data_IF_907602081436
#
_entry.id   IF_907602081436
#
_cell.length_a   1.000
_cell.length_b   1.000
_cell.length_c   1.000
_cell.angle_alpha   90.00
_cell.angle_beta   90.00
_cell.angle_gamma   90.00
#
_symmetry.space_group_name_H-M   'P 1'
#
loop_
_entity.id
_entity.type
_entity.pdbx_description
1 polymer ?
#
# COMPACT_ATOMS: atom_id res chain seq x y z
N UNK A 1 12.71 -8.14 -9.00
CA UNK A 1 12.45 -7.98 -7.45
C UNK A 1 13.44 -7.82 -6.95
N UNK A 2 14.46 -9.39 -7.10
CA UNK A 2 15.91 -9.42 -5.97
C UNK A 2 16.83 -8.53 -6.41
N UNK A 3 16.41 -8.25 -7.82
CA UNK A 3 17.93 -6.71 -8.14
C UNK A 3 17.70 -5.48 -7.63
N UNK A 4 16.28 -5.38 -7.47
CA UNK A 4 15.75 -4.15 -6.65
C UNK A 4 16.23 -4.41 -5.06
N UNK A 5 15.68 -5.23 -4.48
CA UNK A 5 16.31 -5.20 -3.31
C UNK A 5 17.75 -5.07 -2.77
N UNK A 6 18.42 -5.73 -3.62
CA UNK A 6 19.86 -5.60 -3.96
C UNK A 6 20.21 -3.98 -4.04
N UNK A 7 19.51 -3.37 -4.66
CA UNK A 7 19.54 -2.20 -4.62
C UNK A 7 19.64 -1.17 -3.32
N UNK A 8 18.03 -1.69 -2.65
CA UNK A 8 17.70 -0.77 -1.54
C UNK A 8 17.57 -1.19 -0.63
N UNK A 9 18.18 -2.44 -0.16
CA UNK A 9 18.11 -3.46 1.05
C UNK A 9 16.60 -3.82 1.24
N UNK A 10 16.47 -4.46 2.05
CA UNK A 10 15.71 -4.98 2.64
C UNK A 10 14.20 -4.47 3.59
N UNK A 11 14.49 -3.09 3.64
CA UNK A 11 13.27 -1.99 3.67
C UNK A 11 12.61 -1.26 2.64
N UNK A 12 11.28 -1.40 2.87
CA UNK A 12 10.92 -0.20 2.06
C UNK A 12 10.53 -1.03 0.44
N UNK A 13 10.72 -2.36 0.17
CA UNK A 13 10.94 -3.38 -0.94
C UNK A 13 9.23 -3.87 -1.13
N UNK A 14 8.75 -3.69 -0.27
CA UNK A 14 7.32 -4.26 -0.51
C UNK A 14 6.37 -2.90 -0.94
N UNK A 15 6.74 -1.34 -0.86
CA UNK A 15 6.14 -0.06 -1.28
C UNK A 15 6.48 -0.49 -3.14
N UNK A 16 7.86 -0.83 -3.49
CA UNK A 16 8.05 -1.21 -5.02
C UNK A 16 7.41 -2.71 -5.41
N UNK A 17 7.53 -3.60 -5.25
CA UNK A 17 6.64 -4.38 -5.81
C UNK A 17 5.03 -4.15 -5.27
N UNK A 18 4.28 -3.59 -4.23
CA UNK A 18 2.64 -3.19 -4.35
C UNK A 18 2.71 -1.93 -5.51
N UNK A 19 3.92 -1.11 -5.37
CA UNK A 19 3.20 -0.08 -6.63
C UNK A 19 3.58 -0.32 -8.17
N UNK A 20 4.64 -1.38 -8.48
CA UNK A 20 5.00 -2.05 -9.59
C UNK A 20 3.55 -2.97 -10.08
N UNK A 21 3.26 -3.99 -9.26
CA UNK A 21 2.28 -4.76 -9.26
C UNK A 21 1.27 -4.05 -9.51
N UNK A 22 0.70 -3.30 -8.88
CA UNK A 22 -0.77 -2.64 -9.39
C UNK A 22 -0.71 -1.99 -10.55
N UNK A 23 0.50 -0.89 -11.05
CA UNK A 23 0.70 -0.63 -12.49
C UNK A 23 0.53 -1.40 -13.22
N UNK A 24 1.18 -2.86 -12.77
CA UNK A 24 1.50 -4.17 -13.89
C UNK A 24 -0.53 -4.39 -14.56
N UNK A 25 -0.83 -4.44 -13.13
CA UNK A 25 -2.49 -4.94 -13.54
C UNK A 25 -3.28 -4.32 -14.02
N UNK A 26 -3.17 -2.88 -13.98
CA UNK A 26 -3.73 -1.70 -14.45
C UNK A 26 -3.22 -1.43 -16.08
N UNK A 27 -2.40 -2.15 -16.56
CA UNK A 27 -1.61 -1.90 -17.88
C UNK A 27 -2.42 -3.36 -18.74
N UNK A 28 -2.46 -4.76 -17.91
CA UNK A 28 -2.65 -5.28 -18.46
C UNK A 28 -4.33 -5.59 -18.49
N UNK A 29 -4.94 -4.66 -17.83
CA UNK A 29 -6.84 -4.95 -17.55
C UNK A 29 -6.98 -3.98 -19.06
N UNK A 30 -6.53 -2.70 -18.75
CA UNK A 30 -6.06 -1.92 -20.12
C UNK A 30 -6.44 -2.68 -21.77
N UNK A 31 -4.65 -3.03 -21.83
CA UNK A 31 -4.75 -4.06 -23.23
C UNK A 31 -5.81 -5.12 -23.68
N UNK A 32 -6.32 -5.76 -22.06
CA UNK A 32 -6.83 -6.60 -22.36
C UNK A 32 -9.07 -6.60 -22.44
N UNK A 33 -9.03 -5.06 -22.25
CA UNK A 33 -10.09 -4.54 -22.29
C UNK A 33 -11.05 -5.20 -21.29
N UNK A 34 -10.67 -5.42 -19.79
CA UNK A 34 -11.62 -5.90 -19.53
C UNK A 34 -12.22 -4.64 -18.43
N UNK A 35 -13.90 -4.98 -18.19
CA UNK A 35 -14.96 -3.96 -17.75
C UNK A 35 -14.20 -3.45 -15.91
N UNK A 36 -14.08 -4.70 -15.21
CA UNK A 36 -13.72 -4.71 -13.84
C UNK A 36 -12.44 -5.93 -13.19
N UNK A 37 -11.89 -5.30 -12.49
CA UNK A 37 -10.73 -6.22 -12.01
C UNK A 37 -10.83 -6.33 -10.72
N UNK A 38 -10.94 -7.97 -10.30
CA UNK A 38 -11.27 -8.57 -9.22
C UNK A 38 -9.67 -8.74 -8.56
N UNK A 39 -9.78 -8.78 -7.44
CA UNK A 39 -9.15 -8.92 -6.40
C UNK A 39 -9.17 -10.10 -5.11
N UNK A 40 -8.47 -10.40 -4.81
CA UNK A 40 -8.81 -11.63 -3.82
C UNK A 40 -8.68 -11.11 -2.58
N UNK A 41 -8.61 -9.58 -2.01
CA UNK A 41 -8.40 -9.39 -0.53
C UNK A 41 -10.20 -9.64 -0.30
N UNK A 42 -9.46 -10.49 1.18
CA UNK A 42 -10.54 -11.36 2.28
C UNK A 42 -11.29 -9.88 2.99
N UNK A 43 -11.33 -10.61 4.35
CA UNK A 43 -12.11 -9.80 4.91
C UNK A 43 -10.69 -9.21 6.35
N UNK A 44 -9.99 -10.41 6.38
CA UNK A 44 -8.60 -9.89 7.35
C UNK A 44 -7.83 -8.68 6.70
N UNK A 45 -7.80 -8.65 5.66
CA UNK A 45 -6.62 -7.72 4.52
C UNK A 45 -7.59 -6.20 5.06
N UNK A 46 -9.19 -6.08 4.72
CA UNK A 46 -9.82 -5.47 4.98
C UNK A 46 -9.80 -4.52 6.31
N UNK A 47 -9.80 -5.42 7.46
CA UNK A 47 -9.76 -5.42 8.75
C UNK A 47 -8.24 -4.34 8.83
N UNK A 48 -7.19 -5.43 8.44
CA UNK A 48 -5.94 -4.68 8.72
C UNK A 48 -5.80 -3.08 8.08
N UNK A 49 -6.34 -3.46 6.86
CA UNK A 49 -6.20 -1.97 6.17
C UNK A 49 -6.81 -0.66 7.28
N UNK A 50 -8.26 -1.63 7.56
CA UNK A 50 -9.16 -0.57 8.55
C UNK A 50 -8.14 0.23 9.58
N UNK A 51 -7.63 -1.05 10.49
CA UNK A 51 -6.64 -0.26 11.31
C UNK A 51 -5.57 0.42 11.11
N UNK A 52 -5.36 0.03 9.77
CA UNK A 52 -3.32 0.93 9.76
C UNK A 52 -3.83 2.23 9.42
N UNK A 53 -5.04 2.24 8.44
CA UNK A 53 -5.41 3.77 8.01
C UNK A 53 -5.54 4.70 9.32
N UNK A 54 -6.49 4.15 10.58
CA UNK A 54 -6.77 4.53 11.94
C UNK A 54 -5.44 5.04 12.70
N UNK A 55 -4.74 3.92 12.49
CA UNK A 55 -3.43 4.16 13.43
C UNK A 55 -2.14 5.04 12.83
N UNK A 56 -2.55 5.30 11.66
CA UNK A 56 -1.80 6.90 10.52
C UNK A 56 -2.58 7.64 10.36
N UNK A 57 -3.77 8.25 10.90
CA UNK A 57 -4.35 9.23 10.83
C UNK A 57 -4.76 9.55 9.48
N UNK A 58 -4.63 8.33 8.81
CA UNK A 58 -4.96 8.67 6.85
C UNK A 58 -6.81 8.66 6.89
N UNK A 59 -7.31 9.41 7.26
CA UNK A 59 -8.79 9.89 7.01
C UNK A 59 -9.25 9.81 6.11
N UNK A 60 -8.86 10.36 4.85
CA UNK A 60 -9.42 10.23 3.91
C UNK A 60 -9.12 8.94 2.89
N UNK A 61 -8.53 8.15 3.39
CA UNK A 61 -8.37 6.49 2.68
C UNK A 61 -9.14 5.52 3.86
N UNK A 62 -9.70 6.17 4.81
CA UNK A 62 -10.72 5.17 5.82
C UNK A 62 -11.83 5.33 5.51
N UNK A 63 -12.33 6.34 4.87
CA UNK A 63 -13.37 6.79 4.13
C UNK A 63 -14.22 5.90 2.78
N UNK A 64 -12.93 4.97 2.29
CA UNK A 64 -13.09 4.11 0.86
C UNK A 64 -12.67 2.92 1.10
N UNK A 65 -11.43 2.86 2.39
CA UNK A 65 -10.88 1.76 2.22
C UNK A 65 -12.08 0.38 2.76
N UNK A 66 -13.09 0.46 3.10
CA UNK A 66 -14.13 -1.09 3.51
C UNK A 66 -14.93 -0.85 2.05
N UNK A 67 -14.99 -0.05 0.72
CA UNK A 67 -15.68 0.32 0.03
C UNK A 67 -15.29 -1.10 -0.90
N UNK A 68 -16.49 -1.92 -1.40
CA UNK A 68 -16.79 -3.26 -2.16
C UNK A 68 -16.31 -3.22 -3.21
N UNK A 69 -16.31 -1.88 -4.27
CA UNK A 69 -16.05 -1.67 -5.44
C UNK A 69 -15.28 0.06 -5.41
N UNK A 70 -13.81 0.43 -5.85
CA UNK A 70 -13.46 1.32 -5.68
C UNK A 70 -13.15 1.69 -7.48
N UNK A 71 -12.92 3.11 -7.49
CA UNK A 71 -12.61 3.68 -8.92
C UNK A 71 -13.51 3.54 -9.98
N UNK A 72 -14.91 3.71 -9.50
CA UNK A 72 -16.14 4.13 -10.41
C UNK A 72 -15.51 4.94 -11.42
N UNK A 73 -15.28 5.90 -10.89
CA UNK A 73 -14.75 7.03 -11.75
C UNK A 73 -13.86 6.86 -12.42
N UNK A 74 -13.39 5.99 -12.60
CA UNK A 74 -11.70 5.70 -13.09
C UNK A 74 -12.04 4.43 -14.25
N UNK A 75 -11.21 4.22 -15.51
CA UNK A 75 -11.28 3.81 -16.86
C UNK A 75 -11.62 2.02 -16.26
N UNK A 76 -10.79 1.35 -15.38
CA UNK A 76 -11.27 0.11 -14.75
C UNK A 76 -11.31 -0.18 -13.57
N UNK A 77 -12.70 0.31 -12.54
CA UNK A 77 -13.37 -0.11 -11.32
C UNK A 77 -12.29 -1.48 -10.91
N UNK A 78 -12.29 -1.61 -9.54
CA UNK A 78 -11.48 -2.90 -8.84
C UNK A 78 -12.56 -3.21 -7.72
N UNK A 79 -13.19 -4.16 -7.90
CA UNK A 79 -13.71 -5.36 -6.66
C UNK A 79 -12.88 -6.08 -5.91
N UNK A 80 -13.28 -6.66 -5.13
CA UNK A 80 -13.28 -7.29 -3.87
C UNK A 80 -14.37 -8.26 -3.37
N UNK A 81 -14.71 -9.39 -3.78
CA UNK A 81 -15.63 -10.70 -3.87
C UNK A 81 -15.28 -10.90 -2.63
N UNK A 82 -14.52 -11.12 -1.95
CA UNK A 82 -13.98 -11.61 -0.55
C UNK A 82 -14.07 -10.97 0.50
N UNK A 83 -14.58 -10.01 0.46
CA UNK A 83 -14.65 -8.63 1.24
C UNK A 83 -15.33 -9.12 3.07
N UNK A 84 -15.63 -9.80 3.13
CA UNK A 84 -16.77 -10.53 4.04
C UNK A 84 -16.26 -12.12 4.43
N UNK A 85 -15.78 -12.61 3.81
CA UNK A 85 -14.97 -14.05 3.82
C UNK A 85 -13.73 -14.17 4.78
N UNK A 86 -13.59 -15.00 5.26
CA UNK A 86 -12.40 -14.85 6.02
C UNK A 86 -11.24 -15.93 5.85
N UNK A 87 -10.29 -15.22 5.55
CA UNK A 87 -8.79 -15.98 5.38
C UNK A 87 -8.61 -17.60 5.68
N UNK A 88 -9.37 -17.80 6.32
CA UNK A 88 -9.31 -19.19 6.98
C UNK A 88 -10.30 -20.28 5.91
N UNK A 89 -11.54 -19.38 6.20
CA UNK A 89 -12.07 -20.19 5.22
C UNK A 89 -11.98 -20.04 3.85
N UNK A 90 -11.52 -19.13 2.93
CA UNK A 90 -11.36 -19.26 1.99
C UNK A 90 -10.04 -20.47 1.49
N UNK A 91 -9.35 -20.23 2.49
CA UNK A 91 -8.38 -21.67 2.75
C UNK A 91 -8.70 -22.70 2.58
N UNK A 92 -9.47 -22.72 3.54
CA UNK A 92 -10.33 -24.68 3.66
C UNK A 92 -11.12 -24.33 2.24
N UNK A 93 -11.84 -23.78 2.33
CA UNK A 93 -12.46 -23.74 0.45
C UNK A 93 -11.43 -24.73 -0.55
N UNK A 94 -10.30 -23.95 -0.56
CA UNK A 94 -9.36 -24.14 -1.77
C UNK A 94 -8.36 -25.23 -1.46
N UNK A 95 -8.54 -26.04 -0.17
CA UNK A 95 -7.80 -27.19 0.09
C UNK A 95 -8.93 -28.21 -0.31
N UNK A 96 -9.93 -28.30 -0.03
CA UNK A 96 -11.35 -28.99 -0.12
C UNK A 96 -11.60 -29.38 -1.40
N UNK A 97 -11.86 -28.37 -2.05
CA UNK A 97 -11.98 -28.22 -3.77
C UNK A 97 -10.49 -28.55 -4.47
N UNK A 98 -9.29 -29.02 -3.74
CA UNK A 98 -8.51 -29.32 -4.38
C UNK A 98 -7.62 -28.23 -5.55
N UNK A 99 -7.93 -27.03 -5.37
CA UNK A 99 -7.34 -25.98 -6.12
C UNK A 99 -6.03 -25.80 -5.74
N UNK A 100 -5.31 -25.44 -7.16
CA UNK A 100 -3.49 -24.97 -6.79
C UNK A 100 -3.67 -23.93 -6.31
N UNK A 101 -3.01 -23.97 -5.16
CA UNK A 101 -2.54 -22.21 -4.57
C UNK A 101 -0.89 -22.55 -3.66
N UNK A 102 -0.47 -21.57 -3.97
CA UNK A 102 0.82 -20.73 -3.20
C UNK A 102 0.53 -20.42 -1.44
N UNK A 103 0.99 -21.58 -0.68
CA UNK A 103 0.89 -20.84 0.94
C UNK A 103 1.91 -20.96 1.32
N UNK A 104 3.11 -20.46 0.39
CA UNK A 104 4.41 -19.74 0.93
C UNK A 104 4.24 -18.19 0.89
N UNK A 105 4.74 -17.94 1.91
CA UNK A 105 4.64 -16.16 2.04
C UNK A 105 5.72 -15.45 1.43
N UNK A 106 5.98 -14.21 0.45
CA UNK A 106 7.43 -13.65 0.15
C UNK A 106 8.26 -13.65 1.53
N UNK A 107 9.47 -13.85 0.92
CA UNK A 107 10.26 -13.93 2.00
C UNK A 107 10.93 -12.45 2.63
N UNK A 108 10.38 -11.31 1.49
CA UNK A 108 10.63 -10.19 2.03
C UNK A 108 9.42 -9.50 3.00
N UNK A 109 8.29 -10.33 3.47
CA UNK A 109 7.51 -9.65 3.73
C UNK A 109 7.23 -9.96 5.27
N UNK A 110 8.13 -10.51 5.99
CA UNK A 110 8.42 -10.02 7.51
C UNK A 110 9.04 -8.98 7.88
N UNK A 111 9.65 -7.53 7.29
CA UNK A 111 10.22 -6.77 6.91
C UNK A 111 9.26 -5.44 6.80
N UNK A 112 8.16 -5.69 6.52
CA UNK A 112 6.89 -4.87 6.07
C UNK A 112 5.88 -4.69 7.29
N UNK A 113 5.98 -3.47 7.98
CA UNK A 113 4.60 -2.34 9.00
C UNK A 113 3.39 -3.47 8.91
N UNK A 114 2.89 -4.01 7.71
CA UNK A 114 1.73 -5.00 7.86
C UNK A 114 1.68 -5.23 8.46
N UNK A 115 2.50 -6.74 8.70
CA UNK A 115 2.92 -7.93 9.72
C UNK A 115 2.88 -7.64 11.06
N UNK A 116 2.53 -6.71 11.97
CA UNK A 116 2.06 -6.03 13.30
C UNK A 116 0.94 -5.54 13.10
N UNK A 117 0.14 -5.43 12.49
CA UNK A 117 -1.41 -5.52 12.60
C UNK A 117 -2.02 -6.69 12.05
N UNK A 118 -1.46 -7.31 11.34
CA UNK A 118 -1.98 -8.77 11.68
C UNK A 118 -2.16 -9.72 12.87
N UNK A 119 -0.82 -9.57 13.24
CA UNK A 119 -0.66 -10.40 14.13
C UNK A 119 -1.82 -9.66 15.30
N UNK A 120 -1.63 -8.10 15.99
CA UNK A 120 -2.61 -8.30 16.41
C UNK A 120 -4.39 -8.48 16.38
N UNK A 121 -4.82 -8.49 14.54
CA UNK A 121 -6.15 -8.80 14.18
C UNK A 121 -6.42 -10.31 14.66
N UNK A 122 -4.76 -11.18 14.79
CA UNK A 122 -5.46 -12.89 14.97
C UNK A 122 -5.33 -12.64 16.33
N UNK A 123 -4.33 -11.66 17.37
CA UNK A 123 -5.19 -12.03 18.55
C UNK A 123 -6.36 -11.69 19.08
N UNK A 124 -6.64 -10.64 18.18
CA UNK A 124 -8.13 -9.96 18.38
C UNK A 124 -9.23 -11.57 18.41
N UNK A 125 -9.25 -11.81 16.94
CA UNK A 125 -9.40 -12.86 16.41
C UNK A 125 -10.04 -14.54 17.52
N UNK A 126 -8.26 -14.29 17.67
CA UNK A 126 -8.68 -15.62 18.41
C UNK A 126 -9.60 -15.59 20.36
N UNK A 127 -9.88 -14.42 20.75
CA UNK A 127 -10.68 -14.08 21.72
C UNK A 127 -12.21 -13.58 21.28
N UNK A 128 -12.58 -12.93 20.07
CA UNK A 128 -13.73 -12.70 19.65
C UNK A 128 -13.86 -12.78 18.10
N UNK A 129 -14.06 -14.32 17.33
CA UNK A 129 -14.07 -14.67 16.14
C UNK A 129 -14.90 -12.99 15.34
N UNK A 130 -15.69 -12.79 15.71
CA UNK A 130 -16.59 -11.34 15.06
C UNK A 130 -15.92 -10.64 15.10
N UNK A 131 -14.39 -10.04 16.01
CA UNK A 131 -13.87 -9.05 16.04
C UNK A 131 -13.28 -8.29 14.66
N UNK A 132 -13.13 -9.57 13.49
CA UNK A 132 -12.67 -9.09 12.44
C UNK A 132 -13.70 -7.90 11.59
N UNK A 133 -14.97 -9.17 11.34
CA UNK A 133 -16.10 -7.73 11.05
C UNK A 133 -16.55 -7.30 11.53
N UNK A 134 -16.58 -6.95 12.77
CA UNK A 134 -16.42 -5.69 13.90
C UNK A 134 -16.38 -4.49 13.63
N UNK A 135 -14.74 -4.62 13.18
CA UNK A 135 -13.77 -3.76 12.68
C UNK A 135 -14.24 -3.24 11.24
N UNK A 136 -14.69 -3.87 10.37
CA UNK A 136 -14.76 -3.83 8.88
C UNK A 136 -16.43 -2.82 9.27
N UNK A 137 -17.66 -3.57 9.97
CA UNK A 137 -18.27 -2.68 10.27
C UNK A 137 -18.40 -1.42 10.63
N UNK A 138 -17.79 -1.19 11.53
CA UNK A 138 -17.09 -0.38 12.40
C UNK A 138 -16.29 0.83 11.33
N UNK A 139 -15.51 0.27 10.61
CA UNK A 139 -14.56 0.93 9.18
C UNK A 139 -15.99 1.91 8.21
N UNK A 140 -16.71 0.82 7.91
CA UNK A 140 -18.37 1.71 7.26
C UNK A 140 -18.91 2.63 7.63
N UNK A 141 -18.86 2.47 8.81
CA UNK A 141 -20.11 3.29 9.76
C UNK A 141 -19.65 4.40 10.07
N UNK A 142 -18.14 4.57 9.58
CA UNK A 142 -17.24 5.59 10.00
C UNK A 142 -17.61 7.02 9.13
N UNK A 143 -18.61 8.12 9.78
CA UNK A 143 -19.00 9.37 9.23
C UNK A 143 -17.45 10.34 9.27
N UNK A 144 -17.23 10.77 8.19
CA UNK A 144 -15.87 11.62 8.11
C UNK A 144 -16.73 13.16 7.65
N UNK A 145 -16.11 14.10 8.15
CA UNK A 145 -16.74 15.23 8.46
C UNK A 145 -16.14 15.42 6.37
N UNK A 146 -16.91 16.20 5.96
CA UNK A 146 -16.79 16.01 4.66
C UNK A 146 -15.58 17.41 4.05
N UNK A 147 -15.21 17.88 4.87
CA UNK A 147 -14.18 19.04 4.38
C UNK A 147 -12.41 18.58 4.33
N UNK A 148 -12.56 17.21 4.27
CA UNK A 148 -10.96 16.72 3.27
C UNK A 148 -11.45 16.81 2.31
N UNK A 149 -10.45 17.35 1.35
CA UNK A 149 -10.31 17.92 0.51
C UNK A 149 -9.57 16.65 -0.09
N UNK A 150 -10.10 15.58 -1.12
CA UNK A 150 -9.47 14.31 -2.02
C UNK A 150 -8.30 15.12 -3.16
N UNK A 151 -7.09 14.22 -3.05
CA UNK A 151 -6.41 14.71 -4.36
C UNK A 151 -6.94 14.48 -5.83
N UNK A 152 -7.14 15.32 -6.93
CA UNK A 152 -7.51 15.66 -8.04
C UNK A 152 -6.99 14.15 -8.59
N UNK A 153 -7.90 13.52 -9.18
CA UNK A 153 -7.40 12.18 -10.50
C UNK A 153 -7.25 12.85 -11.73
N UNK A 154 -5.74 12.80 -11.80
CA UNK A 154 -5.31 13.12 -13.47
C UNK A 154 -4.17 11.84 -14.21
N UNK A 155 -4.12 11.97 -15.08
CA UNK A 155 -2.95 11.26 -15.84
C UNK A 155 -1.40 11.47 -15.70
N UNK A 156 -0.71 10.63 -15.94
CA UNK A 156 0.46 10.47 -15.53
C UNK A 156 1.28 11.06 -16.86
N UNK A 157 2.05 12.69 -16.83
CA UNK A 157 2.68 13.15 -18.31
C UNK A 157 3.83 11.79 -18.47
N UNK A 158 3.88 11.29 -17.85
CA UNK A 158 5.54 9.99 -18.57
C UNK A 158 4.58 8.88 -19.05
N UNK A 159 3.53 7.99 -18.27
CA UNK A 159 2.92 7.16 -18.83
C UNK A 159 1.61 6.80 -19.30
N UNK A 160 1.10 7.98 -19.19
CA UNK A 160 -0.40 8.29 -19.60
C UNK A 160 -1.48 7.94 -18.20
N UNK A 161 -0.73 6.37 -17.49
CA UNK A 161 -2.19 6.04 -16.29
C UNK A 161 -2.41 7.18 -15.16
N UNK A 162 -3.42 6.84 -14.67
CA UNK A 162 -4.03 7.17 -13.39
C UNK A 162 -2.98 7.60 -12.11
N UNK A 163 -3.23 9.04 -12.05
CA UNK A 163 -1.95 9.61 -11.14
C UNK A 163 -2.66 11.10 -10.85
N UNK A 164 -2.84 11.48 -9.16
CA UNK A 164 -3.07 11.91 -8.58
C UNK A 164 -1.86 13.23 -8.62
N UNK A 165 -0.95 13.05 -9.39
CA UNK A 165 1.12 14.23 -9.61
C UNK A 165 1.24 14.09 -11.14
N UNK A 166 2.01 14.72 -11.15
CA UNK A 166 2.34 15.46 -12.54
C UNK A 166 3.14 14.03 -13.17
N UNK A 167 4.24 13.30 -12.37
CA UNK A 167 4.55 11.94 -12.45
C UNK A 167 3.54 11.13 -12.05
N UNK A 168 3.21 9.54 -11.85
CA UNK A 168 2.67 8.34 -10.92
C UNK A 168 3.77 8.21 -10.06
N UNK A 169 3.39 7.22 -8.73
CA UNK A 169 4.88 6.82 -8.10
C UNK A 169 5.33 6.03 -9.00
N UNK A 170 4.87 5.04 -9.79
CA UNK A 170 5.83 3.86 -10.86
C UNK A 170 6.75 4.62 -11.30
N UNK A 171 6.37 5.67 -12.01
CA UNK A 171 7.39 6.12 -13.04
C UNK A 171 8.91 7.21 -12.16
N UNK A 172 7.72 7.78 -10.81
CA UNK A 172 9.06 8.15 -9.87
C UNK A 172 9.62 7.25 -9.02
N UNK A 173 9.77 5.70 -8.88
CA UNK A 173 10.19 5.14 -8.23
C UNK A 173 11.01 4.11 -9.19
N UNK A 174 11.22 3.87 -10.45
CA UNK A 174 11.42 3.89 -11.94
C UNK A 174 12.30 4.57 -12.58
N UNK A 175 12.19 5.97 -12.11
CA UNK A 175 13.42 7.13 -12.15
C UNK A 175 14.40 6.57 -11.25
N UNK A 176 13.94 6.94 -10.10
CA UNK A 176 14.71 6.64 -8.48
C UNK A 176 16.04 5.46 -9.06
N UNK A 177 15.26 4.67 -9.36
CA UNK A 177 16.46 3.03 -9.45
C UNK A 177 17.16 3.41 -10.59
N UNK A 178 16.77 4.04 -11.91
CA UNK A 178 17.84 4.54 -13.09
C UNK A 178 19.07 5.15 -12.92
N UNK A 179 18.06 6.09 -12.49
CA UNK A 179 19.57 7.37 -11.58
C UNK A 179 20.04 7.21 -10.50
N UNK A 180 20.53 5.81 -9.85
CA UNK A 180 21.14 4.85 -8.65
C UNK A 180 20.80 5.98 -7.28
N UNK A 181 19.26 6.35 -7.76
CA UNK A 181 18.84 7.25 -6.51
C UNK A 181 17.59 6.24 -5.96
N UNK A 182 17.66 5.56 -5.37
CA UNK A 182 16.59 3.96 -4.94
C UNK A 182 15.61 4.97 -3.83
N UNK A 183 15.95 5.91 -2.85
CA UNK A 183 15.18 6.63 -1.76
C UNK A 183 14.08 7.55 -2.82
N UNK A 184 14.23 7.99 -3.88
CA UNK A 184 13.30 9.17 -4.66
C UNK A 184 12.29 8.20 -4.60
N UNK A 185 11.03 9.06 -4.15
CA UNK A 185 9.43 8.81 -3.72
C UNK A 185 9.85 7.59 -2.24
N UNK A 186 10.60 7.54 -1.84
CA UNK A 186 10.17 6.37 -0.83
C UNK A 186 9.96 7.61 0.83
N UNK A 187 8.29 7.38 0.69
CA UNK A 187 8.12 8.37 1.94
C UNK A 187 6.88 9.75 1.64
N UNK A 188 6.08 10.23 2.40
CA UNK A 188 5.58 11.54 2.11
C UNK A 188 6.67 13.10 2.34
N UNK A 189 6.47 13.68 1.05
CA UNK A 189 7.04 14.89 1.30
C UNK A 189 6.32 15.45 2.23
N UNK A 190 6.41 15.86 3.52
CA UNK A 190 6.37 17.13 4.02
C UNK A 190 6.62 17.93 4.05
N UNK A 191 5.94 19.42 3.06
CA UNK A 191 5.87 19.96 2.33
C UNK A 191 7.27 20.81 1.97
N UNK A 192 7.87 20.22 0.79
CA UNK A 192 8.88 21.00 0.21
C UNK A 192 8.27 21.37 -1.09
N UNK A 193 8.79 22.67 -0.96
CA UNK A 193 8.02 23.88 -2.16
C UNK A 193 8.96 23.26 -3.32
N UNK A 194 7.66 23.22 -4.48
CA UNK A 194 8.38 23.01 -5.70
C UNK A 194 9.27 24.29 -6.05
N UNK A 195 10.72 24.17 -5.73
CA UNK A 195 11.06 25.40 -6.70
C UNK A 195 12.93 24.95 -6.75
N UNK A 196 13.53 23.82 -5.90
CA UNK A 196 14.35 22.96 -6.31
C UNK A 196 14.56 21.82 -7.33
N UNK A 197 14.52 22.56 -8.13
CA UNK A 197 14.92 21.47 -9.47
C UNK A 197 15.60 22.68 -10.23
N UNK A 198 16.96 22.91 -9.61
CA UNK A 198 18.33 23.88 -10.30
C UNK A 198 19.70 23.37 -9.48
N UNK A 199 20.55 22.30 -10.69
CA UNK A 199 21.73 22.12 -10.77
C UNK A 199 22.50 21.97 -9.66
N UNK A 200 22.81 21.18 -8.80
CA UNK A 200 24.07 20.86 -8.14
C UNK A 200 24.92 19.87 -8.41
N UNK A 201 26.64 20.39 -9.09
CA UNK A 201 27.57 19.33 -9.42
C UNK A 201 27.92 19.19 -8.07
N UNK A 202 29.10 17.62 -8.52
CA UNK A 202 29.38 16.99 -6.90
C UNK A 202 30.70 18.10 -6.37
N UNK A 203 30.27 18.00 -4.89
CA UNK A 203 31.51 18.74 -4.48
C UNK A 203 31.53 17.88 -3.35
N UNK A 204 32.77 16.99 -2.80
CA UNK A 204 33.34 16.15 -1.66
C UNK A 204 33.35 17.39 -0.61
N UNK A 205 32.19 16.66 0.68
CA UNK A 205 32.99 17.39 2.02
C UNK A 205 32.30 16.30 3.00
N UNK A 206 33.31 15.43 3.59
CA UNK A 206 33.30 14.79 4.56
C UNK A 206 32.82 15.41 5.92
N UNK A 207 31.58 15.70 6.67
CA UNK A 207 31.42 15.87 8.24
C UNK A 207 30.34 14.84 9.23
N UNK A 208 31.31 14.24 9.67
CA UNK A 208 30.81 13.20 10.78
C UNK A 208 29.58 14.17 11.78
N UNK A 209 28.39 13.51 12.21
CA UNK A 209 27.51 13.55 12.52
C UNK A 209 27.33 12.76 13.85
N UNK A 210 27.94 12.95 15.40
CA UNK A 210 27.74 11.88 16.54
C UNK A 210 26.45 12.03 16.49
N UNK A 211 26.27 10.58 17.69
CA UNK A 211 25.13 9.96 17.94
C UNK A 211 24.57 10.82 18.81
N UNK A 212 23.43 11.44 18.79
CA UNK A 212 23.26 11.64 20.41
C UNK A 212 21.99 10.70 20.95
N UNK A 213 22.43 10.15 22.51
CA UNK A 213 21.68 9.46 22.84
C UNK A 213 20.39 9.39 23.49
N UNK A 214 19.88 7.91 23.20
CA UNK A 214 17.97 8.10 23.39
C UNK A 214 17.61 7.72 24.65
N UNK A 215 17.18 8.83 25.45
CA UNK A 215 16.87 8.51 27.08
C UNK A 215 15.69 7.73 27.49
N UNK A 216 16.54 6.68 28.68
CA UNK A 216 15.18 5.68 29.05
C UNK A 216 14.53 6.11 30.12
N UNK A 217 13.16 5.59 29.23
CA UNK A 217 11.70 6.00 30.36
C UNK A 217 11.47 4.66 30.80
N UNK A 218 11.94 4.75 32.26
CA UNK A 218 10.77 3.79 33.39
C UNK A 218 9.38 4.84 33.31
N UNK A 219 8.42 3.88 33.11
CA UNK A 219 7.53 3.10 34.40
C UNK A 219 6.25 2.81 33.55
#
# INVERSE_FOLDING_TARGET
>A
MDEIVKMIGLKNNCTFCGVFRRQALDRGAALLKVDKLATGHNADDIAETVLLNILRGDIARLSRCTSITTGEDGPIPRCKPFKYSYEKEIVMYAYFKKLDYFSTECIYSPNAYRGFAREFIKDLERIRPRAILDIIKSGEDFRIATSTKMPEQGTCERCGYISSQKWCKACVLLEGLNRGMPKLGIGRSRGLNSNQMKTDKPTSRTKSIESKQCGSLDF
#
